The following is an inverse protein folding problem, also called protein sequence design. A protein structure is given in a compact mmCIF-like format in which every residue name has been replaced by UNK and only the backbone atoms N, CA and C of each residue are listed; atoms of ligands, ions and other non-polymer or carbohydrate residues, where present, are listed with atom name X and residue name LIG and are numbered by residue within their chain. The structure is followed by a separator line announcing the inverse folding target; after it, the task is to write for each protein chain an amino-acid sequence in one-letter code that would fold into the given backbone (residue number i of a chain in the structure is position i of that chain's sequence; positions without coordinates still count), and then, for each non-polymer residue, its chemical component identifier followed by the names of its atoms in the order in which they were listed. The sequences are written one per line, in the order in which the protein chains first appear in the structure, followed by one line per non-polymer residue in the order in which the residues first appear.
data_IF_542770912862
#
_entry.id   IF_542770912862
#
_cell.length_a   1.000
_cell.length_b   1.000
_cell.length_c   1.000
_cell.angle_alpha   90.00
_cell.angle_beta   90.00
_cell.angle_gamma   90.00
#
_symmetry.space_group_name_H-M   'P 1'
#
loop_
_entity.id
_entity.type
_entity.pdbx_description
1 polymer ?
#
# COMPACT_ATOMS: atom_id res chain seq x y z
N UNK A 1 44.37 -24.37 43.10
CA UNK A 1 45.24 -24.03 42.18
C UNK A 1 45.04 -24.28 40.86
N UNK A 2 44.88 -23.82 39.67
CA UNK A 2 43.96 -23.73 38.33
C UNK A 2 45.06 -24.83 37.72
N UNK A 3 43.61 -25.01 36.83
CA UNK A 3 44.11 -25.97 35.27
C UNK A 3 44.21 -27.32 35.28
N UNK A 4 43.10 -28.02 34.21
CA UNK A 4 43.62 -28.38 33.34
C UNK A 4 42.21 -28.20 32.23
N UNK A 5 42.24 -27.44 31.04
CA UNK A 5 41.42 -27.00 30.34
C UNK A 5 41.05 -28.22 28.87
N UNK A 6 39.87 -28.85 29.01
CA UNK A 6 39.16 -29.27 27.36
C UNK A 6 40.22 -29.77 26.76
N UNK A 7 39.88 -31.15 26.31
CA UNK A 7 39.55 -31.41 25.13
C UNK A 7 38.59 -32.57 24.81
N UNK A 8 37.23 -32.09 23.72
CA UNK A 8 36.77 -33.06 23.04
C UNK A 8 36.07 -33.74 23.68
N UNK A 9 34.28 -33.44 24.04
CA UNK A 9 33.37 -34.04 23.49
C UNK A 9 32.28 -32.94 23.46
N UNK A 10 32.23 -32.84 22.23
CA UNK A 10 31.28 -32.79 21.01
C UNK A 10 30.24 -33.96 21.50
N UNK A 11 29.13 -33.14 21.64
CA UNK A 11 27.85 -33.29 22.27
C UNK A 11 26.87 -31.93 21.76
N UNK A 12 27.20 -31.31 21.26
CA UNK A 12 26.55 -29.70 21.36
C UNK A 12 25.61 -29.68 20.39
N UNK A 13 24.78 -30.71 19.47
CA UNK A 13 24.25 -30.94 18.96
C UNK A 13 23.16 -32.64 18.77
N UNK A 14 22.09 -32.41 18.84
CA UNK A 14 21.02 -32.91 18.60
C UNK A 14 19.72 -33.08 19.48
N UNK A 15 18.89 -31.72 19.00
CA UNK A 15 17.95 -31.83 18.57
C UNK A 15 17.01 -30.53 18.56
N UNK A 16 16.12 -30.18 17.77
CA UNK A 16 15.94 -28.78 17.29
C UNK A 16 15.02 -27.88 17.98
N UNK A 17 15.64 -26.53 17.63
CA UNK A 17 14.69 -25.31 17.75
C UNK A 17 13.57 -25.48 16.48
N UNK A 18 12.66 -25.72 16.53
CA UNK A 18 11.19 -25.68 15.70
C UNK A 18 11.17 -23.94 15.97
N UNK A 19 12.53 -24.00 14.43
CA UNK A 19 11.83 -22.29 14.26
C UNK A 19 10.95 -22.98 13.19
N UNK A 20 9.99 -22.62 13.67
CA UNK A 20 8.41 -21.94 12.61
C UNK A 20 9.24 -21.06 11.42
N UNK A 21 9.51 -21.01 10.47
CA UNK A 21 9.74 -20.12 9.56
C UNK A 21 8.70 -20.64 9.02
N UNK A 22 7.86 -19.00 9.91
CA UNK A 22 6.83 -18.07 9.07
C UNK A 22 7.44 -17.42 8.02
N UNK A 23 7.64 -18.62 6.58
CA UNK A 23 7.32 -18.03 5.22
C UNK A 23 6.55 -17.48 4.96
N UNK A 24 6.10 -15.90 5.14
CA UNK A 24 5.26 -14.89 4.93
C UNK A 24 5.79 -15.09 3.38
N UNK A 25 5.14 -16.13 2.58
CA UNK A 25 4.80 -15.68 1.13
C UNK A 25 4.32 -14.22 0.70
N UNK A 26 5.10 -13.18 0.42
CA UNK A 26 4.26 -12.19 -0.32
C UNK A 26 3.57 -13.18 -1.67
N UNK A 27 2.37 -13.39 -1.40
CA UNK A 27 1.37 -14.02 -2.07
C UNK A 27 1.15 -12.56 -2.44
N UNK A 28 1.15 -12.22 -4.16
CA UNK A 28 1.17 -11.16 -4.48
C UNK A 28 -0.65 -11.08 -3.93
N UNK A 29 -1.53 -10.20 -3.66
CA UNK A 29 -2.91 -10.11 -3.69
C UNK A 29 -3.50 -10.70 -5.10
N UNK A 30 -4.28 -11.80 -4.32
CA UNK A 30 -4.77 -12.09 -5.67
C UNK A 30 -5.77 -11.08 -6.46
N UNK A 31 -5.52 -10.58 -7.33
CA UNK A 31 -6.50 -9.16 -7.76
C UNK A 31 -7.73 -9.70 -8.35
N UNK A 32 -8.52 -9.22 -7.18
CA UNK A 32 -9.75 -9.46 -7.55
C UNK A 32 -10.74 -8.82 -8.44
N UNK A 33 -11.72 -8.72 -8.82
CA UNK A 33 -12.58 -7.89 -10.49
C UNK A 33 -12.91 -6.64 -9.86
N UNK A 34 -12.81 -6.39 -8.86
CA UNK A 34 -12.84 -5.32 -7.87
C UNK A 34 -11.53 -4.13 -8.28
N UNK A 35 -10.47 -4.75 -8.50
CA UNK A 35 -9.30 -4.07 -8.35
C UNK A 35 -9.04 -3.89 -9.81
N UNK A 36 -8.89 -4.76 -10.60
CA UNK A 36 -9.63 -4.90 -12.12
C UNK A 36 -10.28 -3.38 -12.79
N UNK A 37 -11.53 -3.36 -11.86
CA UNK A 37 -12.64 -2.31 -11.86
C UNK A 37 -12.01 -0.79 -11.67
N UNK A 38 -11.04 -0.88 -10.69
CA UNK A 38 -10.33 0.12 -9.87
C UNK A 38 -9.62 0.98 -10.97
N UNK A 39 -8.54 -0.11 -11.47
CA UNK A 39 -7.38 -0.03 -12.35
C UNK A 39 -8.37 0.45 -13.73
N UNK A 40 -9.10 -0.12 -14.01
CA UNK A 40 -9.61 0.31 -15.39
C UNK A 40 -10.51 1.57 -15.42
N UNK A 41 -10.80 2.22 -14.16
CA UNK A 41 -11.25 3.51 -13.70
C UNK A 41 -10.35 4.32 -13.61
N UNK A 42 -8.91 4.24 -12.97
CA UNK A 42 -7.96 5.21 -12.80
C UNK A 42 -7.34 5.26 -14.41
N UNK A 43 -7.22 4.34 -15.87
CA UNK A 43 -6.96 4.58 -16.72
C UNK A 43 -7.78 5.23 -17.62
N UNK A 44 -9.20 5.70 -17.34
CA UNK A 44 -10.20 6.30 -18.06
C UNK A 44 -9.91 8.01 -17.93
N UNK A 45 -9.52 8.18 -16.50
CA UNK A 45 -9.32 9.52 -16.65
C UNK A 45 -8.73 10.59 -17.32
N UNK A 46 -9.19 11.85 -17.92
CA UNK A 46 -8.55 12.68 -18.25
C UNK A 46 -8.18 13.87 -17.27
N UNK A 47 -7.54 15.25 -18.01
CA UNK A 47 -7.21 16.40 -17.11
C UNK A 47 -8.70 17.69 -17.79
N UNK A 48 -9.63 16.90 -18.39
CA UNK A 48 -10.37 18.23 -18.63
C UNK A 48 -11.20 18.58 -17.37
N UNK A 49 -11.53 19.93 -17.47
CA UNK A 49 -12.07 20.78 -15.67
C UNK A 49 -13.26 19.82 -16.26
N UNK A 50 -13.58 19.27 -15.22
CA UNK A 50 -14.96 19.10 -14.55
C UNK A 50 -15.54 19.51 -13.31
N UNK A 51 -16.87 19.84 -13.09
CA UNK A 51 -17.42 20.35 -11.74
C UNK A 51 -17.01 19.24 -10.92
N UNK A 52 -16.79 19.88 -9.12
CA UNK A 52 -16.80 18.47 -8.37
C UNK A 52 -18.35 17.53 -8.63
N UNK A 53 -19.17 17.80 -8.56
CA UNK A 53 -20.58 17.07 -9.00
C UNK A 53 -20.60 15.96 -9.75
N UNK A 54 -19.84 16.46 -10.64
CA UNK A 54 -19.19 16.07 -12.50
C UNK A 54 -18.10 14.49 -12.18
N UNK A 55 -17.67 14.39 -11.31
CA UNK A 55 -16.48 13.43 -10.74
C UNK A 55 -17.35 11.97 -10.94
N UNK A 56 -16.60 11.07 -11.50
CA UNK A 56 -17.28 9.88 -10.77
C UNK A 56 -17.18 8.64 -9.55
N UNK A 57 -16.15 9.94 -8.88
CA UNK A 57 -15.81 9.47 -7.34
C UNK A 57 -14.34 9.93 -6.87
N UNK A 58 -13.91 9.82 -5.97
CA UNK A 58 -12.73 10.27 -4.95
C UNK A 58 -11.21 9.80 -5.92
N UNK A 59 -11.19 8.98 -6.34
CA UNK A 59 -10.14 8.89 -7.12
C UNK A 59 -10.11 9.54 -8.85
N UNK A 60 -11.35 9.67 -9.46
CA UNK A 60 -11.16 10.73 -10.56
C UNK A 60 -10.63 11.99 -9.69
N UNK A 61 -11.06 12.43 -8.70
CA UNK A 61 -10.78 13.98 -7.92
C UNK A 61 -9.54 13.68 -7.83
N UNK A 62 -8.83 13.20 -7.20
CA UNK A 62 -7.72 12.44 -6.80
C UNK A 62 -6.63 12.52 -7.90
N UNK A 63 -6.95 12.14 -9.08
CA UNK A 63 -6.21 11.99 -10.14
C UNK A 63 -6.10 13.88 -11.23
N UNK A 64 -7.39 14.32 -10.80
CA UNK A 64 -7.24 15.73 -11.57
C UNK A 64 -6.69 16.62 -10.23
N UNK A 65 -5.94 16.60 -9.15
CA UNK A 65 -5.62 17.29 -8.19
C UNK A 65 -4.27 16.49 -8.46
N UNK A 66 -3.56 15.75 -8.26
CA UNK A 66 -2.08 15.05 -8.13
C UNK A 66 -1.46 14.88 -9.48
N UNK A 67 -2.22 14.48 -10.80
CA UNK A 67 -1.78 14.14 -12.52
C UNK A 67 -1.95 15.34 -12.71
N UNK A 68 -3.51 15.92 -13.10
CA UNK A 68 -3.22 17.20 -13.71
C UNK A 68 -2.80 18.65 -13.02
N UNK A 69 -2.73 18.70 -11.59
CA UNK A 69 -2.45 19.84 -11.12
C UNK A 69 -3.64 21.19 -10.57
N UNK A 70 -4.83 20.13 -10.74
CA UNK A 70 -5.44 21.07 -10.61
C UNK A 70 -5.98 21.73 -9.48
N UNK A 71 -5.34 22.42 -8.74
CA UNK A 71 -5.51 22.78 -6.99
C UNK A 71 -6.79 23.27 -6.37
N UNK A 72 -7.17 23.47 -7.72
CA UNK A 72 -9.13 23.96 -7.28
C UNK A 72 -10.19 23.11 -6.97
N UNK A 73 -9.80 21.55 -7.36
CA UNK A 73 -9.67 20.55 -6.46
C UNK A 73 -10.06 20.35 -4.67
N UNK A 74 -9.10 21.32 -4.51
CA UNK A 74 -8.78 20.72 -2.77
C UNK A 74 -8.13 22.15 -2.32
N UNK A 75 -9.39 23.67 -2.68
CA UNK A 75 -9.35 24.88 -1.81
C UNK A 75 -8.73 25.23 -0.96
N UNK A 76 -8.84 24.52 -0.01
CA UNK A 76 -7.73 24.43 1.60
C UNK A 76 -6.62 24.10 1.52
N UNK A 77 -6.52 23.29 0.56
CA UNK A 77 -5.01 22.98 0.84
C UNK A 77 -5.09 21.58 2.04
N UNK A 78 -5.85 20.80 2.26
CA UNK A 78 -5.85 19.70 3.51
C UNK A 78 -5.57 18.73 2.51
N UNK A 79 -5.48 18.54 1.75
CA UNK A 79 -4.95 17.51 0.82
C UNK A 79 -6.76 16.30 1.13
N UNK A 80 -7.85 17.27 0.63
CA UNK A 80 -8.95 16.58 0.57
C UNK A 80 -9.70 16.88 -0.59
N UNK A 81 -9.29 16.73 -1.80
CA UNK A 81 -10.37 17.51 -3.06
C UNK A 81 -11.52 16.67 -3.21
N UNK A 82 -12.24 17.75 -3.62
CA UNK A 82 -13.82 17.82 -3.74
C UNK A 82 -14.98 17.32 -2.75
N UNK A 83 -14.38 17.46 -1.25
CA UNK A 83 -15.30 17.10 0.00
C UNK A 83 -16.94 16.57 -0.22
N UNK A 84 -17.35 17.42 -1.45
CA UNK A 84 -18.83 16.47 -1.62
C UNK A 84 -18.83 15.12 -1.96
N UNK A 85 -17.43 14.37 -2.77
CA UNK A 85 -17.20 12.98 -3.16
C UNK A 85 -16.34 12.60 -2.37
N UNK A 86 -15.03 13.02 -1.75
CA UNK A 86 -14.17 12.22 -0.99
C UNK A 86 -14.13 13.05 0.70
N UNK A 87 -13.97 11.41 1.75
CA UNK A 87 -13.84 11.52 2.67
C UNK A 87 -12.90 11.50 3.43
N UNK A 88 -11.34 11.68 2.34
CA UNK A 88 -9.79 10.90 2.69
C UNK A 88 -8.91 11.66 1.75
N UNK A 89 -8.01 12.06 2.36
CA UNK A 89 -6.98 12.45 1.78
C UNK A 89 -6.62 11.46 0.29
N UNK A 90 -5.99 12.49 -0.76
CA UNK A 90 -5.20 11.60 -2.02
C UNK A 90 -3.91 11.18 -1.73
#
# INVERSE_FOLDING_TARGET
MVRLIGLLSVCCILLPLSVASQTQVLQPPMATLADLDRMIAVQSFDCSNQTCDMLSGCEEACHKLLVCGQSIRDRDNDGIPCESVCSRRC
#
